data_IF_857926939909
#
_entry.id   IF_857926939909
#
_cell.length_a   1.000
_cell.length_b   1.000
_cell.length_c   1.000
_cell.angle_alpha   90.00
_cell.angle_beta   90.00
_cell.angle_gamma   90.00
#
_symmetry.space_group_name_H-M   'P 1'
#
loop_
_entity.id
_entity.type
_entity.pdbx_description
1 polymer ?
#
# COMPACT_ATOMS: atom_id res chain seq x y z
N UNK A 1 -20.74 -20.61 -4.58
CA UNK A 1 -20.08 -19.55 -3.65
C UNK A 1 -20.08 -18.93 -2.58
N UNK A 2 -21.32 -18.89 -1.97
CA UNK A 2 -21.79 -17.90 -0.72
C UNK A 2 -20.98 -18.35 0.21
N UNK A 3 -21.45 -19.35 0.51
CA UNK A 3 -20.85 -20.20 1.59
C UNK A 3 -19.14 -19.63 1.88
N UNK A 4 -18.58 -19.98 0.34
CA UNK A 4 -17.03 -19.40 1.00
C UNK A 4 -16.87 -18.07 0.97
N UNK A 5 -17.35 -17.36 0.63
CA UNK A 5 -17.50 -15.33 0.71
C UNK A 5 -17.99 -15.36 2.34
N UNK A 6 -19.19 -15.85 2.74
CA UNK A 6 -19.34 -15.45 4.05
C UNK A 6 -18.15 -16.04 5.11
N UNK A 7 -17.50 -17.15 4.90
CA UNK A 7 -16.06 -17.53 5.85
C UNK A 7 -15.22 -16.62 5.91
N UNK A 8 -14.86 -16.03 4.48
CA UNK A 8 -13.89 -15.20 4.47
C UNK A 8 -14.47 -13.78 4.94
N UNK A 9 -15.72 -13.26 4.74
CA UNK A 9 -16.01 -12.21 5.50
C UNK A 9 -15.76 -12.22 6.48
N UNK A 10 -16.61 -13.19 7.67
CA UNK A 10 -15.80 -13.52 9.01
C UNK A 10 -14.82 -13.43 9.66
N UNK A 11 -14.01 -14.02 8.75
CA UNK A 11 -12.29 -14.13 8.83
C UNK A 11 -11.59 -12.41 8.76
N UNK A 12 -12.06 -11.80 7.98
CA UNK A 12 -11.24 -10.81 7.90
C UNK A 12 -12.23 -9.40 8.69
N UNK A 13 -13.32 -9.32 9.22
CA UNK A 13 -13.83 -8.83 9.96
C UNK A 13 -12.88 -9.33 11.36
N UNK A 14 -13.07 -10.44 11.78
CA UNK A 14 -12.23 -10.60 13.61
C UNK A 14 -10.71 -10.38 13.09
N UNK A 15 -10.18 -10.45 12.42
CA UNK A 15 -8.91 -9.99 11.79
C UNK A 15 -9.21 -8.54 12.02
N UNK A 16 -9.56 -8.19 11.60
CA UNK A 16 -9.89 -6.14 11.43
C UNK A 16 -10.23 -5.79 13.19
N UNK A 17 -11.18 -6.31 13.76
CA UNK A 17 -11.16 -6.20 14.83
C UNK A 17 -9.81 -6.71 16.11
N UNK A 18 -9.31 -7.66 15.53
CA UNK A 18 -7.69 -7.88 16.39
C UNK A 18 -6.92 -7.29 15.88
N UNK A 19 -6.69 -6.35 15.13
CA UNK A 19 -5.21 -5.45 14.68
C UNK A 19 -6.12 -3.96 15.49
N UNK A 20 -7.33 -3.55 15.36
CA UNK A 20 -7.32 -2.54 16.26
C UNK A 20 -7.04 -2.64 17.60
N UNK A 21 -7.66 -3.66 17.91
CA UNK A 21 -7.63 -3.98 20.08
C UNK A 21 -6.01 -3.69 19.94
N UNK A 22 -5.30 -4.42 19.21
CA UNK A 22 -3.80 -4.35 19.12
C UNK A 22 -3.02 -3.18 18.80
N UNK A 23 -3.01 -2.24 17.47
CA UNK A 23 -3.21 -1.30 17.53
C UNK A 23 -3.63 -0.37 18.76
N UNK A 24 -4.32 -0.40 19.28
CA UNK A 24 -5.07 0.23 20.39
C UNK A 24 -4.51 0.37 22.00
N UNK A 25 -4.10 -1.21 21.95
CA UNK A 25 -3.32 -1.86 23.11
C UNK A 25 -1.64 -0.97 23.44
N UNK A 26 -1.08 -1.32 21.87
CA UNK A 26 0.14 -0.91 21.86
C UNK A 26 0.27 0.37 21.87
N UNK A 27 -1.08 1.43 21.47
CA UNK A 27 -0.64 2.88 21.57
C UNK A 27 -1.36 3.21 23.57
N UNK A 28 -2.18 2.21 23.98
CA UNK A 28 -2.01 2.78 25.63
C UNK A 28 -0.96 2.24 26.58
N UNK A 29 0.03 1.18 25.57
CA UNK A 29 1.32 1.08 26.74
C UNK A 29 2.39 1.20 26.30
N UNK A 30 2.83 1.86 25.71
CA UNK A 30 3.78 2.42 24.48
C UNK A 30 3.81 4.06 24.71
N UNK A 31 4.64 4.42 25.63
CA UNK A 31 4.89 6.29 25.80
C UNK A 31 5.32 6.49 24.26
N UNK A 32 4.89 8.01 23.96
CA UNK A 32 5.66 8.26 22.69
C UNK A 32 6.91 8.61 22.38
N UNK A 33 7.48 7.68 23.25
CA UNK A 33 9.17 7.88 23.31
C UNK A 33 9.80 6.83 21.93
N UNK A 34 9.40 5.40 21.96
CA UNK A 34 9.79 4.65 21.02
C UNK A 34 9.43 5.23 19.78
N UNK A 35 8.55 6.00 19.39
CA UNK A 35 8.16 6.14 17.99
C UNK A 35 8.88 7.36 17.24
N UNK A 36 9.38 8.12 18.60
CA UNK A 36 10.51 8.98 18.33
C UNK A 36 12.55 9.17 17.59
N UNK A 37 12.64 7.73 18.12
CA UNK A 37 13.76 7.01 18.42
C UNK A 37 14.29 6.30 17.16
N UNK A 38 12.79 5.71 16.05
CA UNK A 38 13.25 5.30 15.23
C UNK A 38 13.00 6.16 13.77
N UNK A 39 12.24 6.66 13.98
CA UNK A 39 11.50 7.77 12.79
C UNK A 39 12.17 9.28 12.94
N UNK A 40 12.53 9.74 13.87
CA UNK A 40 12.95 10.99 13.52
C UNK A 40 11.66 12.38 13.63
N UNK A 41 11.79 13.45 13.91
CA UNK A 41 10.67 14.59 14.48
C UNK A 41 9.95 15.13 13.17
N UNK A 42 10.46 14.15 11.83
CA UNK A 42 9.79 14.40 11.01
C UNK A 42 8.32 13.61 10.24
N UNK A 43 7.46 13.35 10.86
CA UNK A 43 6.05 12.45 10.22
C UNK A 43 5.31 12.55 10.21
N UNK A 44 5.28 13.83 8.89
CA UNK A 44 4.01 14.29 8.26
C UNK A 44 4.28 13.81 6.65
N UNK A 45 5.23 13.71 5.98
CA UNK A 45 5.13 13.33 4.29
C UNK A 45 6.04 12.15 4.33
N UNK A 46 6.65 10.87 5.32
CA UNK A 46 6.47 9.30 4.49
C UNK A 46 5.54 8.49 3.83
N UNK A 47 4.66 9.23 3.99
CA UNK A 47 2.88 8.34 3.15
C UNK A 47 3.05 8.77 2.29
N UNK A 48 3.27 10.73 1.50
CA UNK A 48 3.23 11.34 0.10
C UNK A 48 4.37 10.71 -0.26
N UNK A 49 5.57 10.99 0.31
CA UNK A 49 6.56 10.04 -0.94
C UNK A 49 7.01 9.06 -0.87
N UNK A 50 6.27 7.96 0.02
CA UNK A 50 6.02 6.50 -0.61
C UNK A 50 4.80 6.62 -1.86
N UNK A 51 3.88 7.16 -1.90
CA UNK A 51 2.53 7.73 -2.76
C UNK A 51 3.26 8.09 -4.24
N UNK A 52 3.75 9.41 -3.80
CA UNK A 52 4.27 9.66 -4.72
C UNK A 52 5.38 8.70 -6.04
N UNK A 53 6.67 8.00 -5.01
CA UNK A 53 7.55 7.29 -5.57
C UNK A 53 6.40 5.85 -6.60
N UNK A 54 5.22 5.32 -5.36
CA UNK A 54 4.82 4.22 -6.56
C UNK A 54 3.83 4.71 -7.56
N UNK A 55 3.46 6.27 -7.91
CA UNK A 55 3.17 6.77 -8.79
C UNK A 55 3.74 7.32 -9.82
N UNK A 56 5.18 7.64 -9.59
CA UNK A 56 6.14 7.80 -10.59
C UNK A 56 6.81 6.42 -11.28
N UNK A 57 6.61 5.52 -10.08
CA UNK A 57 7.08 4.05 -10.81
C UNK A 57 6.37 3.29 -12.13
N UNK A 58 4.56 3.88 -11.59
CA UNK A 58 3.83 3.26 -12.43
C UNK A 58 3.59 4.39 -13.64
N UNK A 59 3.52 5.22 -13.94
CA UNK A 59 3.99 6.44 -14.77
C UNK A 59 5.01 6.02 -15.73
N UNK A 60 6.61 5.53 -15.12
CA UNK A 60 7.35 4.97 -15.71
C UNK A 60 7.41 3.73 -16.38
N UNK A 61 6.91 2.83 -15.70
CA UNK A 61 6.14 1.26 -16.51
C UNK A 61 5.33 1.13 -17.38
N UNK A 62 4.35 2.56 -17.37
CA UNK A 62 4.08 2.80 -18.05
C UNK A 62 3.95 3.32 -19.23
N UNK A 63 4.98 4.13 -19.29
CA UNK A 63 5.65 5.14 -20.63
C UNK A 63 6.41 3.72 -21.11
N UNK A 64 7.25 3.18 -20.33
CA UNK A 64 8.12 2.15 -21.19
C UNK A 64 7.37 1.05 -22.28
N UNK A 65 5.93 0.88 -21.40
CA UNK A 65 5.25 -0.22 -22.16
C UNK A 65 4.70 0.45 -23.38
N UNK A 66 4.20 1.66 -23.45
CA UNK A 66 3.52 2.47 -24.29
C UNK A 66 4.21 2.87 -25.62
N UNK A 67 5.82 2.74 -25.13
CA UNK A 67 6.79 3.05 -26.67
C UNK A 67 6.96 1.41 -26.90
N UNK A 68 7.13 0.52 -26.04
CA UNK A 68 7.06 -1.06 -26.39
C UNK A 68 5.70 -1.77 -27.72
N UNK A 69 4.80 -0.59 -26.99
CA UNK A 69 3.66 -1.29 -27.58
C UNK A 69 3.24 -0.32 -29.25
N UNK A 70 4.20 0.70 -28.89
CA UNK A 70 4.51 1.99 -30.43
C UNK A 70 5.35 1.27 -31.57
N UNK A 71 6.18 0.38 -30.75
CA UNK A 71 7.20 -0.18 -31.26
C UNK A 71 6.90 -1.41 -32.19
N UNK A 72 6.05 -2.27 -31.49
CA UNK A 72 5.39 -3.42 -31.83
C UNK A 72 4.35 -3.11 -33.20
N UNK A 73 3.33 -2.10 -32.75
CA UNK A 73 2.35 -2.17 -33.78
C UNK A 73 3.00 -1.06 -34.73
N UNK A 74 3.77 -0.08 -34.50
CA UNK A 74 4.14 0.45 -35.93
C UNK A 74 4.91 -0.50 -36.94
N UNK A 75 6.20 -1.26 -36.04
CA UNK A 75 6.51 -2.28 -37.43
C UNK A 75 5.61 -3.44 -38.11
N UNK A 76 3.86 -3.24 -37.50
CA UNK A 76 3.02 -4.26 -38.11
C UNK A 76 2.28 -3.43 -39.04
N UNK A 77 2.73 -2.30 -39.01
CA UNK A 77 1.28 -1.57 -40.31
C UNK A 77 2.10 -1.00 -41.25
N UNK A 78 3.50 -1.62 -41.37
CA UNK A 78 4.43 -1.30 -42.67
C UNK A 78 4.60 -2.85 -43.05
#
# INVERSE_FOLDING_TARGET
MFKRLFWVSIGVGIGVVAVTKAQAYVKANTPDTARQFLLGPDQDHVTMRTLEGLVNEFNATRRAREAELNSKYAARNE
#
